data_IF_959528968058
#
_entry.id   IF_959528968058
#
_cell.length_a   1.000
_cell.length_b   1.000
_cell.length_c   1.000
_cell.angle_alpha   90.00
_cell.angle_beta   90.00
_cell.angle_gamma   90.00
#
_symmetry.space_group_name_H-M   'P 1'
#
loop_
_entity.id
_entity.type
_entity.pdbx_description
1 polymer ?
#
# COMPACT_ATOMS: atom_id res chain seq x y z
N UNK A 1 -13.60 -3.40 14.03
CA UNK A 1 -12.73 -2.79 14.59
C UNK A 1 -13.11 -1.06 14.01
N UNK A 2 -11.59 -0.98 13.32
CA UNK A 2 -11.75 0.53 12.50
C UNK A 2 -13.07 0.98 11.88
N UNK A 3 -14.00 0.10 11.37
CA UNK A 3 -14.99 0.55 10.34
C UNK A 3 -16.27 0.44 11.72
N UNK A 4 -16.44 -0.11 12.31
CA UNK A 4 -17.21 -0.31 13.68
C UNK A 4 -17.28 0.47 14.96
N UNK A 5 -16.17 0.90 15.46
CA UNK A 5 -15.78 1.66 16.69
C UNK A 5 -15.58 3.22 16.24
N UNK A 6 -16.49 4.28 16.06
CA UNK A 6 -16.41 5.45 15.67
C UNK A 6 -15.09 6.68 16.53
N UNK A 7 -14.75 6.11 18.10
CA UNK A 7 -13.44 6.24 18.72
C UNK A 7 -12.51 5.82 17.87
N UNK A 8 -12.29 4.32 17.56
CA UNK A 8 -11.18 4.01 17.07
C UNK A 8 -10.91 5.03 15.76
N UNK A 9 -11.84 4.88 14.71
CA UNK A 9 -11.88 5.66 13.41
C UNK A 9 -11.46 7.44 13.55
N UNK A 10 -12.38 7.83 14.11
CA UNK A 10 -11.75 9.53 14.84
C UNK A 10 -10.44 9.77 14.69
N UNK A 11 -9.93 8.70 15.89
CA UNK A 11 -8.47 8.59 16.27
C UNK A 11 -7.72 8.36 14.95
N UNK A 12 -7.86 7.18 14.24
CA UNK A 12 -7.03 7.00 13.00
C UNK A 12 -7.18 7.71 11.76
N UNK A 13 -8.27 8.41 11.72
CA UNK A 13 -8.11 9.57 10.85
C UNK A 13 -7.73 10.69 11.10
N UNK A 14 -7.86 11.00 12.84
CA UNK A 14 -7.12 12.88 13.12
C UNK A 14 -5.85 12.31 13.16
N UNK A 15 -4.89 11.23 13.47
CA UNK A 15 -3.65 10.75 13.44
C UNK A 15 -3.34 10.35 11.96
N UNK A 16 -4.41 10.09 10.83
CA UNK A 16 -4.22 10.29 9.43
C UNK A 16 -3.96 11.87 9.04
N UNK A 17 -4.41 12.53 8.94
CA UNK A 17 -4.70 13.73 8.65
C UNK A 17 -3.47 14.75 9.21
N UNK A 18 -3.24 14.67 10.10
CA UNK A 18 -1.76 15.41 11.22
C UNK A 18 -1.00 14.64 9.78
N UNK A 19 -0.47 13.10 9.83
CA UNK A 19 0.32 12.76 8.86
C UNK A 19 0.09 13.40 7.22
N UNK A 20 -0.76 13.60 6.66
CA UNK A 20 -1.56 14.10 5.49
C UNK A 20 -1.16 15.88 5.28
N UNK A 21 -1.25 16.50 6.08
CA UNK A 21 -0.78 17.94 6.73
C UNK A 21 0.80 18.38 6.80
N UNK A 22 1.31 16.92 7.16
CA UNK A 22 2.85 17.31 7.49
C UNK A 22 3.36 17.02 5.92
N UNK A 23 3.40 15.77 5.38
CA UNK A 23 3.69 15.72 3.90
C UNK A 23 3.32 16.92 2.90
N UNK A 24 2.29 17.03 2.90
CA UNK A 24 1.79 18.77 2.07
C UNK A 24 2.81 19.82 2.32
N UNK A 25 3.28 20.27 3.37
CA UNK A 25 3.99 21.10 3.43
C UNK A 25 5.74 20.30 3.35
N UNK A 26 5.85 19.09 2.93
CA UNK A 26 7.25 18.82 2.86
C UNK A 26 7.39 19.26 1.63
N UNK A 27 8.70 19.64 1.29
CA UNK A 27 9.32 19.49 -0.17
C UNK A 27 10.54 18.59 -0.17
N UNK A 28 11.07 18.12 -1.23
CA UNK A 28 12.85 17.44 -1.61
C UNK A 28 13.26 18.64 -1.34
N UNK A 29 14.43 18.57 -0.30
CA UNK A 29 15.68 19.62 -0.39
C UNK A 29 16.84 19.14 -1.14
N UNK A 30 17.68 19.93 -1.86
CA UNK A 30 18.84 19.21 -2.31
C UNK A 30 20.17 19.04 -1.20
N UNK A 31 21.13 18.87 -1.49
CA UNK A 31 22.33 18.53 -0.36
C UNK A 31 23.46 19.79 -0.87
N UNK A 32 23.02 20.82 -1.94
CA UNK A 32 24.00 21.65 -1.94
C UNK A 32 24.64 21.69 -3.55
N UNK A 33 24.87 20.79 -3.82
CA UNK A 33 25.09 20.27 -5.28
C UNK A 33 24.15 21.05 -6.19
N UNK A 34 24.88 21.67 -7.08
CA UNK A 34 23.35 22.04 -8.44
C UNK A 34 22.73 20.59 -9.03
N UNK A 35 23.62 19.52 -9.54
CA UNK A 35 22.98 18.39 -9.69
C UNK A 35 21.78 18.19 -8.41
N UNK A 36 22.37 17.95 -7.36
CA UNK A 36 21.07 17.30 -5.95
C UNK A 36 19.84 18.80 -6.03
N UNK A 37 20.14 19.75 -6.19
CA UNK A 37 19.32 20.79 -6.25
C UNK A 37 18.20 20.70 -7.70
N UNK A 38 18.94 20.60 -8.81
CA UNK A 38 18.12 19.70 -9.96
C UNK A 38 17.30 18.98 -9.75
N UNK A 39 17.86 17.80 -9.15
CA UNK A 39 17.33 16.60 -8.69
C UNK A 39 15.64 16.82 -7.97
N UNK A 40 16.65 17.88 -7.03
CA UNK A 40 15.49 18.02 -6.27
C UNK A 40 14.21 18.49 -6.95
N UNK A 41 14.07 19.46 -7.74
CA UNK A 41 13.25 20.42 -8.30
C UNK A 41 12.10 19.66 -9.37
N UNK A 42 13.06 18.83 -10.07
CA UNK A 42 12.90 17.72 -11.09
C UNK A 42 11.59 17.00 -10.45
N UNK A 43 11.92 15.99 -8.89
CA UNK A 43 11.20 15.41 -8.04
C UNK A 43 9.80 15.68 -7.50
N UNK A 44 10.17 17.00 -7.05
CA UNK A 44 8.55 18.18 -6.28
C UNK A 44 8.26 18.08 -7.40
N UNK A 45 8.75 18.72 -8.95
CA UNK A 45 7.49 18.59 -10.08
C UNK A 45 6.90 17.59 -10.46
N UNK A 46 7.31 16.64 -10.23
CA UNK A 46 6.79 15.08 -10.68
C UNK A 46 5.75 14.41 -9.85
N UNK A 47 6.45 14.62 -8.51
CA UNK A 47 5.36 14.31 -7.28
C UNK A 47 3.92 15.21 -7.17
N UNK A 48 3.99 16.72 -7.59
CA UNK A 48 2.93 17.66 -7.93
C UNK A 48 2.37 17.23 -8.97
N UNK A 49 3.40 16.49 -10.19
CA UNK A 49 2.45 16.79 -11.73
C UNK A 49 2.05 15.54 -12.08
N UNK A 50 1.52 14.99 -11.60
CA UNK A 50 1.17 13.30 -12.07
C UNK A 50 0.04 13.34 -12.40
N UNK A 51 0.02 12.51 -14.01
CA UNK A 51 -1.01 12.18 -14.92
C UNK A 51 -2.33 11.80 -14.57
N UNK A 52 -2.41 11.07 -13.31
CA UNK A 52 -2.96 10.33 -12.96
C UNK A 52 -3.19 10.59 -11.21
N UNK A 53 -4.27 11.19 -10.23
CA UNK A 53 -4.16 10.88 -9.15
C UNK A 53 -3.20 12.13 -8.44
N UNK A 54 -3.59 12.56 -7.14
CA UNK A 54 -2.84 13.44 -6.46
C UNK A 54 -1.79 13.39 -5.53
N UNK A 55 -0.91 14.00 -5.13
CA UNK A 55 0.48 13.39 -4.16
C UNK A 55 -0.40 12.68 -2.71
N UNK A 56 -1.33 13.69 -2.65
CA UNK A 56 -1.91 13.58 -1.64
C UNK A 56 -3.33 12.53 -1.30
N UNK A 57 -3.60 12.11 -2.21
CA UNK A 57 -4.68 11.09 -2.99
C UNK A 57 -3.60 9.53 -2.82
N UNK A 58 -2.29 9.76 -2.66
CA UNK A 58 -1.57 9.12 -2.91
C UNK A 58 -1.37 8.37 -1.54
N UNK A 59 -0.72 9.66 -0.64
CA UNK A 59 -0.17 9.43 0.73
C UNK A 59 -2.05 9.17 1.44
N UNK A 60 -2.74 9.54 1.36
CA UNK A 60 -4.06 8.66 2.11
C UNK A 60 -3.63 7.23 2.02
N UNK A 61 -3.42 7.03 0.87
CA UNK A 61 -3.73 5.25 0.30
C UNK A 61 -2.55 4.50 1.26
N UNK A 62 -1.25 5.68 1.14
CA UNK A 62 -0.16 4.79 2.35
C UNK A 62 -0.53 4.75 3.64
N UNK A 63 -1.34 6.15 4.08
CA UNK A 63 -1.20 5.71 5.55
C UNK A 63 -2.61 4.36 6.11
N UNK A 64 -2.82 3.55 5.22
CA UNK A 64 -3.76 2.87 5.82
C UNK A 64 -2.50 1.93 6.53
N UNK A 65 -1.44 1.85 6.28
CA UNK A 65 -0.26 1.75 7.46
C UNK A 65 -0.90 1.07 8.70
N UNK A 66 -1.85 2.65 9.21
CA UNK A 66 -2.26 2.84 10.69
C UNK A 66 -3.36 1.78 10.97
N UNK A 67 -4.08 1.13 9.83
CA UNK A 67 -4.92 0.02 10.35
C UNK A 67 -4.47 -1.09 10.04
N UNK A 68 -3.61 -1.74 8.88
CA UNK A 68 -3.30 -3.08 8.35
C UNK A 68 -1.40 -3.33 8.60
N UNK A 69 -0.91 -2.41 9.48
CA UNK A 69 0.08 -2.29 9.59
C UNK A 69 1.51 -1.81 8.60
N UNK A 70 0.59 -2.06 7.55
CA UNK A 70 1.83 -1.89 6.18
C UNK A 70 0.88 -1.29 4.86
N UNK A 71 1.37 -0.70 4.09
CA UNK A 71 0.83 -0.35 2.60
C UNK A 71 1.95 -0.35 1.80
N UNK A 72 0.82 -0.60 0.15
CA UNK A 72 1.96 -0.67 -0.92
C UNK A 72 1.26 0.21 -2.15
N UNK A 73 2.36 1.03 -2.37
CA UNK A 73 2.07 2.19 -3.78
C UNK A 73 2.93 1.36 -5.23
N UNK A 74 2.58 1.23 -6.29
CA UNK A 74 3.26 0.81 -7.24
C UNK A 74 3.75 2.09 -7.85
N UNK A 75 5.03 2.28 -8.51
CA UNK A 75 5.39 3.39 -8.88
C UNK A 75 5.20 3.39 -10.49
N UNK A 76 4.12 4.13 -10.83
CA UNK A 76 4.15 3.94 -12.40
C UNK A 76 4.92 5.34 -13.30
N UNK A 77 5.76 4.62 -13.98
CA UNK A 77 6.00 6.19 -14.85
C UNK A 77 5.89 6.04 -16.23
N UNK A 78 5.91 7.09 -16.73
CA UNK A 78 5.48 7.53 -18.42
C UNK A 78 6.83 8.46 -18.62
N UNK A 79 6.64 8.26 -20.02
CA UNK A 79 7.93 9.20 -20.90
C UNK A 79 6.71 10.80 -21.11
N UNK A 80 7.09 11.64 -21.02
CA UNK A 80 6.31 12.94 -20.77
C UNK A 80 6.63 13.59 -22.33
N UNK A 81 5.21 13.39 -22.86
CA UNK A 81 5.46 14.69 -24.44
C UNK A 81 4.85 16.02 -24.51
N UNK A 82 4.94 16.41 -23.46
CA UNK A 82 4.48 18.03 -23.32
C UNK A 82 5.06 18.47 -22.18
N UNK A 83 5.41 19.61 -21.96
CA UNK A 83 5.93 21.01 -20.86
C UNK A 83 7.65 21.06 -20.38
N UNK A 84 7.29 21.52 -19.41
CA UNK A 84 8.78 21.98 -18.83
C UNK A 84 9.66 20.69 -18.43
N UNK A 85 9.10 19.41 -19.05
CA UNK A 85 10.84 18.13 -18.75
C UNK A 85 9.89 17.37 -20.34
N UNK A 86 9.44 17.46 -21.09
CA UNK A 86 9.52 16.85 -21.93
C UNK A 86 10.53 15.92 -22.50
N UNK A 87 10.30 14.80 -23.07
CA UNK A 87 11.48 13.72 -23.43
C UNK A 87 11.67 13.33 -22.20
N UNK A 88 11.61 13.70 -20.56
CA UNK A 88 12.31 12.61 -19.63
C UNK A 88 10.84 11.93 -19.05
N UNK A 89 11.77 10.68 -18.49
CA UNK A 89 10.69 9.72 -17.39
C UNK A 89 10.07 9.93 -16.28
N UNK A 90 8.97 10.63 -15.88
CA UNK A 90 8.47 11.11 -15.28
C UNK A 90 7.32 10.32 -14.43
N UNK A 91 6.63 10.60 -12.99
CA UNK A 91 5.93 10.01 -12.30
C UNK A 91 4.71 9.95 -12.99
N UNK A 92 3.73 8.78 -13.42
CA UNK A 92 2.82 8.75 -14.17
C UNK A 92 1.42 8.87 -12.84
N UNK A 93 1.73 7.85 -12.02
CA UNK A 93 0.85 7.35 -10.77
C UNK A 93 1.91 6.74 -9.85
N UNK A 94 1.43 7.24 -8.54
CA UNK A 94 1.28 6.07 -7.36
C UNK A 94 -0.16 4.96 -7.36
N UNK A 95 -0.39 4.44 -7.78
CA UNK A 95 -1.09 2.61 -7.34
C UNK A 95 -1.47 2.34 -6.16
N UNK A 96 -2.04 2.51 -5.36
CA UNK A 96 -2.02 1.63 -4.15
C UNK A 96 -2.33 0.48 -4.42
N UNK A 97 -2.14 -0.51 -3.95
CA UNK A 97 -2.26 -2.26 -3.53
C UNK A 97 -2.73 -2.65 -2.31
N UNK A 98 -4.07 -3.51 -2.30
CA UNK A 98 -4.39 -3.77 -1.45
C UNK A 98 -4.19 -4.75 -0.22
N UNK A 99 -4.21 -4.50 0.66
CA UNK A 99 -3.24 -5.78 1.81
C UNK A 99 -4.04 -7.04 1.06
N UNK A 100 -5.45 -7.04 1.01
CA UNK A 100 -5.53 -8.35 0.99
C UNK A 100 -5.56 -8.51 -0.66
N UNK A 101 -4.98 -8.24 -1.79
CA UNK A 101 -4.24 -8.62 -2.59
C UNK A 101 -2.72 -9.46 -2.37
N UNK A 102 -2.01 -9.12 -1.97
CA UNK A 102 -1.14 -9.72 -1.15
C UNK A 102 -0.76 -11.34 -1.33
N UNK A 103 -0.21 -11.82 -2.09
CA UNK A 103 -0.33 -13.36 -1.53
C UNK A 103 1.02 -13.52 -0.97
N UNK A 104 1.69 -13.09 -0.97
CA UNK A 104 3.25 -13.34 -0.22
C UNK A 104 4.53 -12.15 -0.95
N UNK A 105 5.09 -12.31 0.06
CA UNK A 105 6.50 -11.65 -0.34
C UNK A 105 7.64 -12.53 -0.60
N UNK A 106 8.62 -11.88 -1.54
CA UNK A 106 9.72 -12.40 -1.94
C UNK A 106 10.83 -11.98 -1.70
N UNK A 107 11.62 -12.80 -0.93
CA UNK A 107 12.96 -12.51 -0.28
C UNK A 107 14.30 -12.87 -1.14
N UNK A 108 15.23 -11.76 -0.95
CA UNK A 108 16.78 -12.84 -1.49
C UNK A 108 17.02 -14.06 -0.81
N UNK A 109 18.40 -14.76 -1.37
CA UNK A 109 18.70 -16.17 -1.01
C UNK A 109 19.09 -16.37 0.46
N UNK A 110 19.51 -14.99 1.28
CA UNK A 110 19.74 -14.86 2.00
C UNK A 110 18.44 -14.76 3.18
N UNK A 111 17.18 -14.71 2.99
CA UNK A 111 15.94 -14.18 3.02
C UNK A 111 16.17 -12.78 4.11
N UNK A 112 17.03 -12.24 3.81
CA UNK A 112 17.40 -11.12 4.34
C UNK A 112 16.60 -9.37 4.00
N UNK A 113 16.72 -9.39 2.33
CA UNK A 113 15.85 -8.63 1.79
C UNK A 113 15.03 -8.68 1.06
N UNK A 114 14.09 -7.73 0.77
CA UNK A 114 12.90 -7.97 -0.07
C UNK A 114 13.01 -7.76 -1.18
N UNK A 115 12.57 -8.59 -1.97
CA UNK A 115 12.68 -8.27 -3.34
C UNK A 115 11.95 -8.08 -4.54
N UNK A 116 10.52 -8.30 -3.69
CA UNK A 116 9.58 -7.63 -4.31
C UNK A 116 7.99 -8.44 -3.64
N UNK A 117 7.21 -8.73 -4.10
CA UNK A 117 5.71 -8.94 -3.67
C UNK A 117 4.82 -9.65 -4.88
N UNK A 118 4.18 -10.74 -4.35
CA UNK A 118 3.73 -11.51 -5.24
C UNK A 118 1.85 -10.70 -4.46
N UNK A 119 0.79 -10.62 -5.93
CA UNK A 119 -0.16 -10.50 -5.69
C UNK A 119 -1.56 -11.46 -6.39
N UNK A 120 -2.52 -11.34 -5.51
CA UNK A 120 -3.80 -11.89 -6.30
C UNK A 120 -4.30 -11.20 -7.65
N UNK A 121 -4.49 -12.01 -8.41
CA UNK A 121 -5.18 -10.75 -9.70
C UNK A 121 -6.54 -10.38 -8.94
N UNK A 122 -6.47 -9.33 -8.86
CA UNK A 122 -7.88 -8.02 -8.56
C UNK A 122 -8.99 -8.84 -9.43
N UNK A 123 -9.98 -9.41 -8.94
CA UNK A 123 -11.15 -9.91 -9.55
C UNK A 123 -11.39 -8.19 -10.27
N UNK A 124 -11.14 -7.73 -11.41
CA UNK A 124 -12.20 -6.49 -12.39
C UNK A 124 -13.50 -7.52 -12.45
N UNK A 125 -14.49 -7.22 -12.34
CA UNK A 125 -15.40 -7.73 -12.92
C UNK A 125 -15.75 -7.59 -14.50
N UNK A 126 -15.66 -8.65 -15.37
CA UNK A 126 -15.61 -8.76 -16.52
C UNK A 126 -13.95 -8.32 -17.64
N UNK A 127 -12.46 -8.97 -16.86
CA UNK A 127 -11.55 -9.04 -17.61
C UNK A 127 -10.66 -10.18 -16.46
N UNK A 128 -10.50 -11.48 -17.13
CA UNK A 128 -9.51 -12.08 -17.03
C UNK A 128 -7.74 -11.47 -17.21
N UNK A 129 -6.96 -11.14 -16.01
CA UNK A 129 -5.42 -10.70 -16.87
C UNK A 129 -5.18 -11.56 -17.87
N UNK A 130 -4.66 -11.85 -19.27
CA UNK A 130 -4.15 -12.80 -19.67
C UNK A 130 -2.72 -12.52 -19.95
N UNK A 131 -1.93 -13.69 -19.80
CA UNK A 131 -0.59 -13.83 -20.26
C UNK A 131 0.57 -12.90 -20.99
N UNK A 132 -0.54 -12.48 -21.61
CA UNK A 132 0.08 -11.15 -22.75
C UNK A 132 -0.19 -10.04 -22.11
N UNK A 133 -0.79 -10.03 -20.74
CA UNK A 133 -0.75 -8.37 -20.06
C UNK A 133 0.55 -8.67 -19.36
N UNK A 134 1.02 -9.86 -19.12
CA UNK A 134 2.44 -10.11 -18.33
C UNK A 134 3.40 -9.83 -19.34
N UNK A 135 3.46 -9.80 -20.01
CA UNK A 135 4.76 -10.13 -21.63
C UNK A 135 4.90 -8.47 -21.67
N UNK A 136 3.85 -7.62 -21.70
CA UNK A 136 3.55 -6.02 -22.05
C UNK A 136 4.28 -5.37 -20.94
N UNK A 137 3.90 -6.20 -19.91
CA UNK A 137 4.54 -5.32 -18.91
C UNK A 137 5.82 -5.52 -18.36
N UNK A 138 7.10 -6.05 -19.23
CA UNK A 138 8.49 -6.17 -19.24
C UNK A 138 8.52 -7.10 -18.03
N UNK A 139 8.15 -8.12 -17.20
CA UNK A 139 8.56 -8.87 -16.42
C UNK A 139 8.62 -10.11 -16.77
N UNK A 140 10.18 -10.48 -16.88
CA UNK A 140 10.83 -12.19 -17.45
C UNK A 140 10.44 -12.49 -16.39
N UNK A 141 9.71 -13.83 -17.14
CA UNK A 141 8.91 -15.22 -15.98
C UNK A 141 10.86 -15.75 -15.57
N UNK A 142 11.54 -15.83 -15.91
CA UNK A 142 12.37 -16.69 -15.05
C UNK A 142 12.98 -15.91 -13.97
N UNK A 143 12.45 -14.72 -13.47
CA UNK A 143 13.40 -14.69 -12.11
C UNK A 143 12.25 -15.04 -10.55
N UNK A 144 11.28 -15.56 -11.09
CA UNK A 144 10.30 -16.04 -10.65
C UNK A 144 10.46 -17.29 -10.21
N UNK A 145 11.77 -18.09 -9.39
CA UNK A 145 12.19 -19.45 -8.72
C UNK A 145 10.51 -19.83 -8.01
N UNK A 146 9.71 -20.76 -8.27
CA UNK A 146 8.59 -20.88 -7.86
C UNK A 146 8.98 -22.55 -7.21
N UNK A 147 9.38 -23.10 -6.92
CA UNK A 147 9.08 -24.53 -6.23
C UNK A 147 7.52 -25.17 -6.50
N UNK A 148 7.84 -26.12 -7.97
CA UNK A 148 7.15 -26.81 -8.51
C UNK A 148 5.38 -27.08 -8.27
N UNK A 149 5.02 -25.80 -8.59
CA UNK A 149 3.16 -26.07 -7.84
C UNK A 149 2.63 -24.75 -9.00
N UNK A 150 3.25 -24.47 -9.95
CA UNK A 150 2.60 -23.38 -10.75
C UNK A 150 2.35 -23.10 -12.10
N UNK A 151 1.31 -24.56 -12.13
CA UNK A 151 0.68 -24.54 -13.07
C UNK A 151 -1.05 -23.45 -12.79
N UNK A 152 -1.05 -23.15 -11.73
CA UNK A 152 -2.13 -22.15 -11.58
C UNK A 152 -1.58 -20.77 -11.89
N UNK A 153 0.09 -20.27 -12.28
CA UNK A 153 0.74 -18.72 -12.38
C UNK A 153 0.32 -18.20 -13.10
N UNK A 154 -0.97 -18.45 -13.71
CA UNK A 154 -1.90 -17.26 -14.77
C UNK A 154 -2.47 -16.36 -14.40
N UNK A 155 -2.89 -16.47 -12.78
CA UNK A 155 -3.60 -15.42 -12.27
C UNK A 155 -2.85 -14.19 -11.07
N UNK A 156 -1.68 -14.74 -10.71
CA UNK A 156 -0.46 -14.13 -9.79
C UNK A 156 0.39 -12.59 -10.44
N UNK A 157 0.48 -11.47 -10.05
CA UNK A 157 1.41 -10.64 -10.25
C UNK A 157 2.76 -10.22 -9.21
N UNK A 158 3.84 -10.51 -10.20
CA UNK A 158 5.19 -10.36 -9.07
C UNK A 158 4.91 -8.18 -9.65
N UNK A 159 5.48 -7.94 -8.69
CA UNK A 159 5.96 -6.31 -8.62
C UNK A 159 7.40 -6.42 -7.62
N UNK A 160 8.34 -5.70 -8.59
CA UNK A 160 9.46 -5.78 -8.23
C UNK A 160 9.55 -4.52 -6.78
N UNK A 161 10.67 -4.63 -5.87
CA UNK A 161 10.71 -3.96 -4.64
C UNK A 161 11.01 -2.33 -5.66
N UNK A 162 12.13 -2.17 -6.18
CA UNK A 162 12.39 -0.85 -7.29
C UNK A 162 10.79 -0.07 -7.40
N UNK A 163 10.07 -1.04 -7.73
CA UNK A 163 8.73 0.00 -8.42
C UNK A 163 7.88 -0.16 -7.23
N UNK A 164 8.29 0.08 -5.66
CA UNK A 164 6.99 -0.22 -4.98
C UNK A 164 7.78 0.67 -3.83
N UNK A 165 6.39 1.84 -3.25
CA UNK A 165 7.00 2.51 -2.25
C UNK A 165 6.05 1.56 -0.81
N UNK A 166 6.91 1.09 -0.16
CA UNK A 166 6.85 0.23 1.22
C UNK A 166 6.48 0.87 2.45
N UNK A 167 5.15 1.47 2.57
CA UNK A 167 5.32 1.82 4.01
C UNK A 167 4.55 0.93 5.20
N UNK A 168 5.93 1.18 6.40
CA UNK A 168 5.15 -0.04 7.17
C UNK A 168 5.40 0.39 8.71
N UNK A 169 4.35 0.63 9.42
CA UNK A 169 3.84 0.96 10.87
C UNK A 169 4.82 -0.18 12.22
N UNK A 170 5.88 0.30 12.54
CA UNK A 170 6.24 -0.61 14.05
C UNK A 170 6.89 -1.52 13.31
N UNK A 171 7.73 -1.97 12.37
CA UNK A 171 8.82 -2.49 11.58
C UNK A 171 9.53 -3.63 12.81
N UNK A 172 9.06 -4.70 12.92
CA UNK A 172 9.68 -6.16 13.68
C UNK A 172 10.53 -6.75 13.32
N UNK A 173 11.62 -6.90 13.72
CA UNK A 173 12.49 -8.54 12.79
C UNK A 173 12.42 -8.37 11.74
N UNK A 174 12.40 -7.26 10.65
CA UNK A 174 12.35 -7.32 9.05
C UNK A 174 10.55 -7.84 8.99
N UNK A 175 10.40 -7.84 9.62
CA UNK A 175 8.87 -7.85 9.23
C UNK A 175 8.09 -7.10 7.74
N UNK A 176 8.22 -7.61 6.72
CA UNK A 176 7.35 -6.80 5.53
C UNK A 176 6.25 -6.52 5.92
N UNK A 177 4.97 -7.21 7.14
CA UNK A 177 4.00 -6.90 7.18
C UNK A 177 3.55 -5.45 8.15
N UNK A 178 5.11 -5.22 9.13
CA UNK A 178 4.61 -4.42 10.24
C UNK A 178 3.86 -4.98 11.27
N UNK A 179 3.63 -3.63 12.19
CA UNK A 179 2.53 -4.25 12.95
C UNK A 179 1.68 -2.95 13.42
N UNK A 180 0.54 -2.89 13.41
CA UNK A 180 -0.81 -1.76 13.34
C UNK A 180 -0.91 -1.56 14.85
N UNK A 181 -1.03 -0.36 15.19
CA UNK A 181 -1.30 0.48 16.42
C UNK A 181 -2.60 0.02 16.95
N UNK A 182 -3.43 -1.14 16.11
CA UNK A 182 -4.89 -0.93 16.89
C UNK A 182 -4.72 -2.72 16.94
N UNK A 183 -3.58 -3.48 16.84
CA UNK A 183 -3.10 -4.62 17.66
C UNK A 183 -3.80 -5.27 19.09
N UNK A 184 -2.86 -4.02 19.86
CA UNK A 184 -3.43 -4.29 21.43
C UNK A 184 -4.44 -4.02 21.88
N UNK A 185 -5.41 -3.28 20.55
CA UNK A 185 -7.22 -2.87 20.80
C UNK A 185 -7.83 -4.17 20.77
N UNK A 186 -7.92 -5.20 19.84
CA UNK A 186 -8.14 -6.18 19.78
C UNK A 186 -8.94 -6.67 20.60
N UNK A 187 -7.87 -7.15 21.89
CA UNK A 187 -8.79 -7.75 23.10
C UNK A 187 -10.09 -7.28 23.67
N UNK A 188 -9.86 -5.99 24.34
CA UNK A 188 -10.69 -5.20 24.41
C UNK A 188 -11.59 -4.92 23.77
N UNK A 189 -11.84 -5.40 22.53
CA UNK A 189 -12.84 -4.81 21.39
C UNK A 189 -13.75 -6.00 21.45
N UNK A 190 -13.19 -7.05 21.46
CA UNK A 190 -13.67 -8.46 21.32
C UNK A 190 -14.49 -8.58 22.54
N UNK A 191 -14.30 -8.39 23.51
CA UNK A 191 -14.78 -8.49 24.95
C UNK A 191 -15.74 -7.43 24.86
N UNK A 192 -15.45 -6.66 24.69
CA UNK A 192 -16.67 -5.10 24.57
C UNK A 192 -18.05 -5.79 23.47
N UNK A 193 -17.62 -6.49 22.34
CA UNK A 193 -18.55 -6.83 21.32
C UNK A 193 -19.22 -7.86 22.06
N UNK A 194 -18.54 -8.78 22.60
CA UNK A 194 -19.34 -10.01 23.79
C UNK A 194 -20.07 -9.50 24.50
N UNK A 195 -20.12 -9.00 25.43
CA UNK A 195 -20.74 -7.79 26.66
C UNK A 195 -21.75 -7.40 26.09
N UNK A 196 -22.05 -6.51 24.96
CA UNK A 196 -22.89 -5.78 24.27
C UNK A 196 -24.09 -7.18 23.90
N UNK A 197 -23.75 -8.35 23.06
CA UNK A 197 -24.32 -8.99 22.54
C UNK A 197 -25.14 -10.20 23.89
N UNK A 198 -24.52 -10.43 25.31
CA UNK A 198 -25.21 -10.40 26.28
C UNK A 198 -25.80 -9.82 26.94
N UNK A 199 -25.58 -8.37 26.70
CA UNK A 199 -27.24 -7.34 27.09
C UNK A 199 -28.25 -7.94 26.27
N UNK A 200 -28.04 -7.83 24.66
CA UNK A 200 -29.00 -7.85 23.85
C UNK A 200 -29.96 -8.25 24.64
N UNK A 201 -28.91 -10.36 24.05
CA UNK A 201 -29.77 -11.21 24.80
C UNK A 201 -30.79 -11.43 25.73
N UNK A 202 -30.12 -10.34 27.28
CA UNK A 202 -30.77 -10.38 28.25
C UNK A 202 -32.02 -9.81 28.17
N UNK A 203 -31.95 -8.41 27.60
CA UNK A 203 -32.79 -7.96 27.48
C UNK A 203 -34.15 -7.97 26.74
N UNK A 204 -33.56 -9.01 25.76
CA UNK A 204 -34.49 -9.69 24.85
C UNK A 204 -35.63 -10.92 25.14
N UNK A 205 -34.92 -11.46 26.46
CA UNK A 205 -35.34 -12.08 27.38
C UNK A 205 -36.59 -11.78 28.15
N UNK A 206 -36.38 -10.89 28.74
CA UNK A 206 -36.87 -9.91 29.63
C UNK A 206 -38.12 -9.15 29.53
N UNK A 207 -37.84 -8.74 27.98
CA UNK A 207 -39.03 -8.58 27.24
C UNK A 207 -40.03 -9.26 26.60
N UNK A 208 -39.26 -10.71 26.12
CA UNK A 208 -40.38 -12.10 25.76
C UNK A 208 -41.20 -12.62 26.78
N UNK A 209 -40.69 -12.48 28.27
CA UNK A 209 -41.36 -13.13 29.40
C UNK A 209 -42.59 -12.99 29.65
#
# INVERSE_FOLDING_TARGET
MYNTEPAIRVSVDYTNNLRLEALDKGSVKGTGSKVSETAAKFLNYTLRNMSFGTWREAMASGNTDLVYGFSLLNVVLEKRDYGKYKGSVVLKKLAPRTQSSVYGWVFDKNNRDLKGVVQKPLKVKNRETTISDFVNSGISYNDIDFNNNIHRATKYTYIDSSRLLHFRFNPVDGNPQGSSPLIPCWSPYAEKKLIEKYEIRGISKDLSG
#
